data_IF_637879760432
#
_entry.id   IF_637879760432
#
_cell.length_a   1.000
_cell.length_b   1.000
_cell.length_c   1.000
_cell.angle_alpha   90.00
_cell.angle_beta   90.00
_cell.angle_gamma   90.00
#
_symmetry.space_group_name_H-M   'P 1'
#
loop_
_entity.id
_entity.type
_entity.pdbx_description
1 polymer ?
#
# COMPACT_ATOMS: atom_id res chain seq x y z
N UNK A 1 35.98 -1.55 3.95
CA UNK A 1 35.10 -0.98 3.60
C UNK A 1 33.66 -1.56 3.47
N UNK A 2 32.60 -1.66 4.14
CA UNK A 2 31.64 -2.06 3.69
C UNK A 2 30.63 -1.59 2.82
N UNK A 3 30.63 -2.17 1.14
CA UNK A 3 30.01 -1.11 0.51
C UNK A 3 28.17 -1.08 0.60
N UNK A 4 28.02 0.07 0.81
CA UNK A 4 26.19 -0.17 1.18
C UNK A 4 25.72 -0.95 -0.30
N UNK A 5 25.01 -1.61 0.31
CA UNK A 5 23.99 -2.44 -0.85
C UNK A 5 22.80 -1.72 -0.92
N UNK A 6 22.73 -1.21 -1.80
CA UNK A 6 21.41 -0.34 -2.29
C UNK A 6 20.59 -1.20 -2.98
N UNK A 7 19.15 -0.90 -2.38
CA UNK A 7 18.10 -2.33 -2.55
C UNK A 7 16.93 -0.86 -2.97
N UNK A 8 15.47 -1.95 -3.72
CA UNK A 8 14.74 -1.04 -4.31
C UNK A 8 13.64 -1.31 -3.03
N UNK A 9 12.55 -0.71 -2.45
CA UNK A 9 11.49 -0.63 -1.74
C UNK A 9 10.25 -0.20 -2.29
N UNK A 10 9.13 -0.68 -1.75
CA UNK A 10 7.48 -0.47 -2.41
C UNK A 10 7.28 0.81 -1.14
N UNK A 11 7.30 1.86 -1.59
CA UNK A 11 6.28 2.99 -0.20
C UNK A 11 5.22 3.05 -1.00
N UNK A 12 3.87 3.42 -0.13
CA UNK A 12 2.92 4.28 -0.75
C UNK A 12 2.60 5.70 0.45
N UNK A 13 2.19 6.44 0.17
CA UNK A 13 1.96 8.06 -0.24
C UNK A 13 3.57 9.06 -0.11
N UNK A 14 4.72 8.33 -0.40
CA UNK A 14 5.89 8.55 -0.73
C UNK A 14 5.71 10.43 -0.99
N UNK A 15 6.38 11.33 0.14
CA UNK A 15 6.26 12.43 0.75
C UNK A 15 4.90 12.97 0.92
N UNK A 16 4.23 12.50 1.70
CA UNK A 16 3.24 12.68 2.24
C UNK A 16 3.10 12.63 4.39
N UNK A 17 2.50 13.35 4.43
CA UNK A 17 2.28 12.56 6.13
C UNK A 17 1.87 11.38 6.30
N UNK A 18 1.51 10.39 5.65
CA UNK A 18 1.17 9.37 5.65
C UNK A 18 1.73 7.96 4.92
N UNK A 19 3.34 8.23 4.64
CA UNK A 19 4.20 7.27 4.32
C UNK A 19 4.38 6.37 4.74
N UNK A 20 4.63 4.99 4.23
CA UNK A 20 4.32 3.55 4.73
C UNK A 20 4.92 2.79 3.68
N UNK A 21 6.34 2.08 4.52
CA UNK A 21 6.88 0.61 3.60
C UNK A 21 5.55 -0.38 3.16
N UNK A 22 5.37 -0.62 1.70
CA UNK A 22 4.74 -2.04 1.65
C UNK A 22 5.20 -2.75 2.52
N UNK A 23 4.31 -4.11 3.05
CA UNK A 23 5.09 -5.52 3.80
C UNK A 23 3.58 -6.29 3.24
N UNK A 24 4.40 -7.40 3.39
CA UNK A 24 3.66 -8.96 2.95
C UNK A 24 2.86 -9.51 4.13
N UNK A 25 1.43 -10.02 4.33
CA UNK A 25 1.78 -10.78 5.47
C UNK A 25 2.14 -12.50 5.56
N UNK A 26 2.91 -12.77 6.21
CA UNK A 26 3.15 -14.53 5.96
C UNK A 26 2.66 -14.85 6.80
N UNK A 27 1.74 -16.23 6.89
CA UNK A 27 1.19 -16.66 8.19
C UNK A 27 2.38 -17.73 8.07
N UNK A 28 2.86 -18.32 9.06
CA UNK A 28 3.98 -19.40 9.22
C UNK A 28 2.84 -20.61 9.74
N UNK A 29 2.48 -21.46 8.80
CA UNK A 29 1.62 -22.48 9.42
C UNK A 29 2.13 -23.57 10.38
N UNK A 30 3.62 -23.39 10.94
CA UNK A 30 4.38 -24.07 11.64
C UNK A 30 4.35 -23.55 13.32
N UNK A 31 4.11 -22.20 13.39
CA UNK A 31 3.42 -21.62 14.81
C UNK A 31 2.32 -22.56 15.26
N UNK A 32 2.73 -23.63 16.11
CA UNK A 32 1.56 -24.31 16.33
C UNK A 32 0.58 -23.84 17.83
N UNK A 33 0.69 -22.77 18.35
CA UNK A 33 0.12 -22.62 19.52
C UNK A 33 -0.53 -20.68 19.56
N UNK A 34 -0.22 -19.89 18.32
CA UNK A 34 -0.91 -18.71 17.79
C UNK A 34 -0.43 -18.47 16.67
N UNK A 35 -1.78 -18.10 15.71
CA UNK A 35 -1.39 -17.11 14.27
C UNK A 35 -0.45 -16.48 14.31
N UNK A 36 1.08 -16.09 14.33
CA UNK A 36 2.01 -15.11 14.15
C UNK A 36 1.89 -14.95 12.68
N UNK A 37 1.22 -14.11 12.54
CA UNK A 37 0.45 -13.07 11.40
C UNK A 37 2.25 -12.32 11.32
N UNK A 38 3.11 -12.42 10.37
CA UNK A 38 4.35 -11.46 10.23
C UNK A 38 4.36 -10.39 9.05
N UNK A 39 4.48 -9.56 9.24
CA UNK A 39 4.59 -8.62 8.27
C UNK A 39 6.26 -9.16 7.50
N UNK A 40 6.19 -8.62 6.51
CA UNK A 40 7.95 -9.12 5.51
C UNK A 40 7.88 -8.15 4.99
N UNK A 41 9.13 -7.44 4.91
CA UNK A 41 9.20 -6.49 4.10
C UNK A 41 10.33 -6.66 2.48
N UNK A 42 9.94 -6.19 1.46
CA UNK A 42 10.81 -7.01 0.11
C UNK A 42 11.35 -6.11 0.16
N UNK A 43 12.59 -6.21 -0.76
CA UNK A 43 13.70 -5.70 -0.90
C UNK A 43 14.44 -6.42 -2.22
N UNK A 44 14.28 -5.23 -3.42
CA UNK A 44 14.32 -5.66 -4.76
C UNK A 44 15.96 -5.64 -4.72
N UNK A 45 16.81 -6.07 -5.70
CA UNK A 45 18.17 -5.70 -6.02
C UNK A 45 17.69 -4.58 -7.18
N UNK A 46 16.68 -5.24 -8.04
CA UNK A 46 16.41 -4.73 -9.19
C UNK A 46 14.93 -3.63 -9.22
N UNK A 47 14.94 -2.55 -10.07
CA UNK A 47 14.31 -1.59 -10.22
C UNK A 47 13.00 -1.80 -10.69
N UNK A 48 13.44 -2.76 -12.28
CA UNK A 48 12.78 -3.26 -13.06
C UNK A 48 11.44 -4.58 -12.03
N UNK A 49 12.04 -5.24 -11.39
CA UNK A 49 11.40 -6.22 -10.37
C UNK A 49 10.53 -5.84 -9.58
N UNK A 50 11.22 -4.38 -9.32
CA UNK A 50 9.93 -3.36 -7.96
C UNK A 50 8.63 -2.74 -8.77
N UNK A 51 9.37 -2.48 -10.35
CA UNK A 51 7.94 -1.57 -10.84
C UNK A 51 6.66 -3.18 -11.35
N UNK A 52 7.77 -3.87 -11.50
CA UNK A 52 7.12 -5.07 -11.81
C UNK A 52 5.98 -5.62 -10.64
N UNK A 53 6.48 -5.50 -9.75
CA UNK A 53 5.80 -6.01 -8.22
C UNK A 53 4.72 -4.49 -7.79
N UNK A 54 4.90 -3.70 -8.25
CA UNK A 54 4.06 -2.16 -7.83
C UNK A 54 3.02 -2.84 -8.69
N UNK A 55 3.27 -2.95 -10.42
CA UNK A 55 1.72 -3.25 -11.39
C UNK A 55 1.01 -4.63 -11.07
N UNK A 56 1.76 -5.58 -10.15
CA UNK A 56 0.76 -6.46 -9.47
C UNK A 56 -0.18 -5.99 -8.67
N UNK A 57 0.33 -5.06 -7.86
CA UNK A 57 -0.66 -4.38 -6.37
C UNK A 57 -1.28 -3.10 -6.86
N UNK A 58 -1.40 -2.72 -8.20
CA UNK A 58 -1.90 -2.07 -8.41
C UNK A 58 -3.44 -2.78 -9.65
N UNK A 59 -3.09 -3.74 -10.09
CA UNK A 59 -4.08 -4.86 -10.38
C UNK A 59 -5.14 -5.57 -9.12
N UNK A 60 -4.77 -5.12 -7.86
CA UNK A 60 -5.38 -6.00 -7.17
C UNK A 60 -5.95 -4.57 -6.16
N UNK A 61 -6.35 -3.67 -6.62
CA UNK A 61 -6.71 -2.68 -6.53
C UNK A 61 -5.96 -1.46 -5.35
N UNK A 62 -4.84 -1.96 -5.05
CA UNK A 62 -3.88 -1.15 -3.82
C UNK A 62 -3.78 0.09 -4.47
N UNK A 63 -3.20 1.06 -3.76
CA UNK A 63 -2.76 2.68 -4.65
C UNK A 63 -1.11 2.25 -5.38
N UNK A 64 -0.88 3.04 -6.51
CA UNK A 64 0.02 2.56 -6.85
C UNK A 64 1.58 3.25 -5.77
N UNK A 65 2.02 2.09 -5.93
CA UNK A 65 3.22 2.40 -4.68
C UNK A 65 4.25 3.09 -5.61
N UNK A 66 5.32 4.02 -4.84
CA UNK A 66 6.42 4.63 -5.41
C UNK A 66 7.48 3.22 -4.93
N UNK A 67 8.37 3.44 -6.20
CA UNK A 67 9.43 2.71 -5.70
C UNK A 67 10.60 3.53 -5.48
N UNK A 68 10.99 3.28 -4.31
CA UNK A 68 12.39 4.42 -3.56
C UNK A 68 13.64 3.21 -3.43
N UNK A 69 14.77 3.85 -3.48
CA UNK A 69 16.20 3.45 -3.89
C UNK A 69 17.18 3.84 -1.87
N UNK A 70 16.77 2.40 -1.22
CA UNK A 70 16.89 2.73 -0.04
C UNK A 70 18.51 1.63 0.39
N UNK A 71 19.13 2.04 1.38
CA UNK A 71 20.10 1.38 2.05
C UNK A 71 19.46 -0.28 2.08
N UNK A 72 19.83 -1.70 2.43
CA UNK A 72 19.21 -2.88 2.70
C UNK A 72 19.97 -2.83 4.39
N UNK A 73 20.74 -2.28 5.04
CA UNK A 73 20.96 -1.76 6.30
C UNK A 73 20.13 -1.31 6.70
N UNK A 74 19.81 -0.07 6.60
CA UNK A 74 18.79 0.71 7.19
C UNK A 74 17.11 -0.14 7.08
N UNK A 75 16.98 -0.46 6.06
CA UNK A 75 15.82 -1.58 5.91
C UNK A 75 16.09 -3.03 7.21
N UNK A 76 17.44 -3.31 7.36
CA UNK A 76 17.54 -4.51 8.38
C UNK A 76 17.55 -3.80 9.61
N UNK A 77 17.84 -2.58 9.77
CA UNK A 77 17.89 -2.01 11.20
C UNK A 77 16.18 -1.83 11.58
N UNK A 78 15.18 -1.35 10.47
CA UNK A 78 14.02 -0.95 10.75
C UNK A 78 13.54 -2.16 11.21
N UNK A 79 13.38 -3.41 10.12
CA UNK A 79 12.74 -4.52 11.12
C UNK A 79 13.40 -5.00 11.84
N UNK A 80 14.41 -5.09 12.25
CA UNK A 80 14.73 -5.57 13.37
C UNK A 80 14.32 -4.69 15.13
N UNK A 81 14.42 -3.23 14.70
CA UNK A 81 13.39 -3.28 15.65
C UNK A 81 11.74 -3.00 15.70
N UNK A 82 11.24 -2.95 14.36
CA UNK A 82 9.63 -2.83 14.70
C UNK A 82 9.44 -4.48 14.45
N UNK A 83 10.33 -5.54 14.35
CA UNK A 83 9.88 -6.88 14.49
C UNK A 83 9.31 -7.46 13.34
N UNK A 84 9.91 -6.85 12.53
CA UNK A 84 9.21 -7.07 10.90
C UNK A 84 10.17 -7.91 10.21
N UNK A 85 9.94 -8.66 9.61
CA UNK A 85 10.84 -9.50 8.70
C UNK A 85 10.78 -9.16 7.32
N UNK A 86 12.54 -9.42 6.81
CA UNK A 86 12.84 -8.96 5.25
C UNK A 86 13.13 -9.95 4.15
N UNK A 87 12.80 -9.65 3.49
CA UNK A 87 13.40 -10.68 2.22
C UNK A 87 14.25 -10.30 1.15
N UNK A 88 15.06 -10.21 0.62
CA UNK A 88 15.68 -9.66 -0.10
C UNK A 88 15.74 -10.35 -1.74
N UNK A 89 15.10 -9.60 -2.92
CA UNK A 89 14.70 -10.67 -3.89
C UNK A 89 16.08 -10.15 -5.43
N UNK A 90 16.58 -11.39 -5.78
CA UNK A 90 17.78 -10.72 -6.30
C UNK A 90 16.99 -10.60 -7.89
N UNK A 91 17.72 -9.45 -8.42
CA UNK A 91 17.80 -9.03 -9.90
C UNK A 91 17.80 -10.45 -11.23
N UNK A 92 16.52 -10.81 -11.81
CA UNK A 92 15.99 -11.47 -12.34
C UNK A 92 15.43 -12.80 -11.71
N UNK A 93 15.12 -12.85 -10.30
CA UNK A 93 14.18 -13.61 -9.40
C UNK A 93 13.05 -14.28 -10.51
N UNK A 94 12.66 -15.35 -10.41
CA UNK A 94 11.01 -16.25 -10.75
C UNK A 94 10.10 -14.59 -10.28
N UNK A 95 9.32 -14.59 -11.28
CA UNK A 95 8.19 -13.50 -10.77
C UNK A 95 7.79 -13.70 -9.28
N UNK A 96 7.64 -13.09 -8.73
CA UNK A 96 7.56 -13.10 -7.17
C UNK A 96 6.00 -12.20 -7.52
N UNK A 97 4.88 -13.12 -7.37
CA UNK A 97 3.44 -12.62 -7.38
C UNK A 97 3.23 -12.23 -5.88
N UNK A 98 2.61 -11.13 -5.34
CA UNK A 98 1.92 -10.58 -4.75
C UNK A 98 0.76 -11.59 -3.99
N UNK A 99 0.96 -12.47 -2.52
CA UNK A 99 -0.24 -13.40 -1.74
C UNK A 99 -1.89 -13.06 -2.41
N UNK A 100 -2.40 -14.03 -2.53
CA UNK A 100 -3.87 -14.16 -3.22
C UNK A 100 -4.86 -13.01 -1.99
N UNK A 101 -4.54 -12.89 -0.72
CA UNK A 101 -5.45 -12.58 0.58
C UNK A 101 -4.61 -11.07 0.97
N UNK A 102 -5.21 -10.65 0.71
CA UNK A 102 -4.73 -8.52 1.04
C UNK A 102 -5.72 -8.38 1.52
N UNK A 103 -4.83 -7.63 2.95
CA UNK A 103 -5.54 -7.15 4.20
C UNK A 103 -6.56 -6.16 3.92
N UNK A 104 -7.51 -6.19 4.18
CA UNK A 104 -8.85 -5.14 3.50
C UNK A 104 -8.57 -3.88 4.45
N UNK A 105 -7.84 -3.77 5.57
CA UNK A 105 -7.39 -2.66 6.56
C UNK A 105 -6.37 -3.00 6.64
N UNK A 106 -4.91 -2.13 5.91
CA UNK A 106 -3.96 -1.79 6.54
C UNK A 106 -3.64 -0.16 7.45
N UNK A 107 -2.98 0.00 9.07
CA UNK A 107 -3.05 0.79 9.09
C UNK A 107 -2.53 1.91 9.01
N UNK A 108 -1.69 2.00 7.86
CA UNK A 108 -1.48 3.57 7.48
C UNK A 108 -2.71 4.14 6.20
N UNK A 109 -3.85 3.07 6.12
CA UNK A 109 -4.77 3.88 5.69
C UNK A 109 -5.96 4.33 6.95
N UNK A 110 -5.65 4.24 8.05
CA UNK A 110 -6.58 5.05 9.31
C UNK A 110 -5.94 6.30 9.40
N UNK A 111 -5.07 6.58 8.92
CA UNK A 111 -4.89 7.94 8.92
C UNK A 111 -5.73 9.01 8.05
N UNK A 112 -6.39 8.94 7.63
CA UNK A 112 -7.55 9.68 6.87
C UNK A 112 -9.10 10.31 7.96
N UNK A 113 -9.17 10.10 9.03
CA UNK A 113 -10.34 10.02 9.97
C UNK A 113 -9.92 10.17 11.51
N UNK A 114 -8.85 10.80 11.50
CA UNK A 114 -8.40 11.11 13.10
C UNK A 114 -7.88 12.44 12.80
N UNK A 115 -8.32 13.86 12.31
CA UNK A 115 -8.36 14.77 13.44
C UNK A 115 -9.75 15.49 12.80
N UNK A 116 -10.56 14.88 13.67
CA UNK A 116 -11.49 16.09 14.21
C UNK A 116 -12.47 15.71 15.36
N UNK A 117 -12.11 14.82 16.45
CA UNK A 117 -12.28 15.53 18.02
C UNK A 117 -12.22 16.72 18.40
N UNK A 118 -13.35 17.76 18.12
CA UNK A 118 -13.23 18.61 18.43
C UNK A 118 -14.81 18.93 18.07
N UNK A 119 -15.71 19.06 19.36
CA UNK A 119 -16.91 19.62 19.56
C UNK A 119 -16.92 21.12 18.86
N UNK A 120 -17.15 21.88 17.88
CA UNK A 120 -18.02 22.86 17.65
C UNK A 120 -18.30 23.25 15.77
N UNK A 121 -19.96 22.39 15.61
CA UNK A 121 -20.11 23.22 14.42
C UNK A 121 -19.57 23.15 13.55
N UNK A 122 -19.58 22.91 12.53
CA UNK A 122 -19.36 23.39 11.00
C UNK A 122 -20.78 23.02 10.13
N UNK A 123 -21.21 23.99 9.72
CA UNK A 123 -22.27 24.65 8.65
C UNK A 123 -22.32 23.69 7.63
N UNK A 124 -23.53 23.29 6.90
CA UNK A 124 -23.49 22.27 5.55
C UNK A 124 -23.50 23.20 4.12
N UNK A 125 -22.56 22.94 3.41
CA UNK A 125 -21.96 22.88 2.60
C UNK A 125 -21.49 22.40 0.98
N UNK A 126 -22.51 21.61 0.69
CA UNK A 126 -23.03 21.31 -1.16
C UNK A 126 -24.25 20.37 -1.36
N UNK A 127 -24.79 20.80 -2.02
CA UNK A 127 -26.41 20.30 -2.43
C UNK A 127 -26.47 18.96 -3.11
N UNK A 128 -26.66 17.82 -2.07
CA UNK A 128 -27.76 16.46 -2.73
C UNK A 128 -28.56 16.82 -3.91
N UNK A 129 -27.35 16.67 -5.24
CA UNK A 129 -28.48 16.90 -6.82
C UNK A 129 -29.89 15.98 -6.02
N UNK A 130 -30.54 16.27 -5.87
CA UNK A 130 -31.74 15.32 -6.30
C UNK A 130 -31.99 15.02 -6.97
N UNK A 131 -32.38 13.68 -6.99
CA UNK A 131 -32.58 12.62 -8.03
C UNK A 131 -33.82 12.86 -9.22
N UNK A 132 -34.13 13.63 -8.78
CA UNK A 132 -34.84 14.58 -10.29
C UNK A 132 -33.98 15.25 -11.03
N UNK A 133 -32.95 15.67 -10.71
CA UNK A 133 -32.07 16.66 -11.62
C UNK A 133 -31.54 14.80 -12.72
N UNK A 134 -31.05 13.77 -11.55
CA UNK A 134 -30.53 12.86 -12.63
C UNK A 134 -30.97 12.24 -13.80
N UNK A 135 -32.45 12.20 -13.40
CA UNK A 135 -33.70 11.71 -14.42
C UNK A 135 -33.96 12.80 -15.85
N UNK A 136 -34.01 14.03 -15.46
CA UNK A 136 -33.74 14.74 -16.51
C UNK A 136 -32.53 14.92 -17.58
N UNK A 137 -31.52 14.50 -16.89
CA UNK A 137 -29.73 14.34 -17.74
C UNK A 137 -30.92 13.01 -18.57
N UNK A 138 -30.78 12.16 -18.09
CA UNK A 138 -30.96 10.12 -18.67
C UNK A 138 -32.02 10.89 -20.18
N UNK A 139 -32.76 11.14 -20.06
CA UNK A 139 -33.68 11.72 -20.96
C UNK A 139 -33.49 12.62 -22.54
N UNK A 140 -32.63 13.58 -21.62
CA UNK A 140 -31.88 14.34 -22.99
C UNK A 140 -31.32 13.49 -23.78
N UNK A 141 -30.43 11.84 -23.57
CA UNK A 141 -30.02 11.56 -24.44
C UNK A 141 -30.41 10.62 -24.95
N UNK A 142 -31.86 10.49 -24.87
CA UNK A 142 -32.54 9.29 -25.85
C UNK A 142 -33.38 9.66 -26.85
N UNK A 143 -32.73 11.33 -27.51
CA UNK A 143 -33.38 12.00 -28.33
C UNK A 143 -32.69 12.32 -29.67
N UNK A 144 -31.36 11.61 -29.61
CA UNK A 144 -30.42 11.41 -30.16
C UNK A 144 -29.94 10.45 -31.19
N UNK A 145 -30.88 9.94 -31.21
CA UNK A 145 -31.10 8.27 -32.68
C UNK A 145 -32.48 8.75 -33.64
#
# INVERSE_FOLDING_TARGET
MITPMRVFILMFNANTENEGIHSIQVSDPSASHSASVRNKILMFESQDDALRFALLLEAQDFPTPTVEMIDAEEIKDFCETAGYEWEIIPANSDLILPPEINLDHTDWQMQNNSENYRSEQVPPAAPEMSESELEKIRRQLEGLL
#
